data_IF_572280114564
#
_entry.id   IF_572280114564
#
_cell.length_a   1.000
_cell.length_b   1.000
_cell.length_c   1.000
_cell.angle_alpha   90.00
_cell.angle_beta   90.00
_cell.angle_gamma   90.00
#
_symmetry.space_group_name_H-M   'P 1'
#
loop_
_entity.id
_entity.type
_entity.pdbx_description
1 polymer ?
#
# COMPACT_ATOMS: atom_id res chain seq x y z
N UNK A 1 -0.98 8.72 -23.11
CA UNK A 1 -1.00 8.13 -24.28
C UNK A 1 -1.77 8.01 -25.70
N UNK A 2 -1.47 8.39 -26.69
CA UNK A 2 -2.23 8.45 -27.75
C UNK A 2 -2.84 6.42 -27.98
N UNK A 3 -4.03 6.50 -28.37
CA UNK A 3 -4.65 5.36 -29.08
C UNK A 3 -4.47 5.43 -31.20
N UNK A 4 -4.24 4.88 -31.28
CA UNK A 4 -3.61 4.67 -32.35
C UNK A 4 -5.07 3.93 -33.23
N UNK A 5 -5.10 3.80 -34.82
CA UNK A 5 -6.45 3.34 -35.24
C UNK A 5 -7.01 1.86 -35.17
N UNK A 6 -5.96 1.09 -34.78
CA UNK A 6 -5.98 -0.40 -34.31
C UNK A 6 -5.99 -0.72 -33.10
N UNK A 7 -6.43 0.19 -32.50
CA UNK A 7 -6.65 0.30 -30.57
C UNK A 7 -5.53 -0.16 -30.21
N UNK A 8 -3.99 0.06 -30.66
CA UNK A 8 -2.70 0.02 -29.57
C UNK A 8 -2.33 1.25 -28.88
N UNK A 9 -1.81 1.31 -27.97
CA UNK A 9 -1.29 2.19 -26.95
C UNK A 9 0.37 2.17 -27.03
N UNK A 10 1.34 3.27 -27.03
CA UNK A 10 2.75 2.82 -26.67
C UNK A 10 2.62 3.89 -25.27
N UNK A 11 3.51 3.90 -24.61
CA UNK A 11 4.08 4.78 -23.29
C UNK A 11 5.49 4.11 -22.97
N UNK A 12 6.48 5.18 -23.03
CA UNK A 12 8.07 5.05 -23.02
C UNK A 12 7.70 5.96 -21.54
N UNK A 13 8.84 5.08 -20.48
CA UNK A 13 8.69 5.92 -18.85
C UNK A 13 10.46 6.10 -18.35
N UNK A 14 10.66 6.90 -18.14
CA UNK A 14 12.16 6.92 -17.63
C UNK A 14 12.22 7.06 -15.62
N UNK A 15 12.27 5.58 -15.61
CA UNK A 15 12.55 5.41 -14.53
C UNK A 15 13.43 4.53 -14.29
N UNK A 16 14.22 4.49 -13.00
CA UNK A 16 15.49 4.09 -12.54
C UNK A 16 14.97 3.16 -11.90
N UNK A 17 13.67 2.45 -11.08
CA UNK A 17 13.57 1.53 -10.85
C UNK A 17 12.30 0.52 -11.21
N UNK A 18 11.92 -0.46 -10.39
CA UNK A 18 10.81 -0.85 -10.90
C UNK A 18 9.67 -0.14 -9.81
N UNK A 19 8.72 0.47 -10.83
CA UNK A 19 7.29 1.16 -9.75
C UNK A 19 6.09 0.79 -10.02
N UNK A 20 5.29 0.19 -9.14
CA UNK A 20 4.06 0.36 -9.55
C UNK A 20 2.94 1.22 -9.92
N UNK A 21 2.42 1.43 -10.87
CA UNK A 21 1.75 2.22 -11.59
C UNK A 21 0.13 1.80 -11.81
N UNK A 22 -0.44 2.32 -12.97
CA UNK A 22 -1.76 2.15 -13.87
C UNK A 22 -1.97 2.30 -14.78
N UNK A 23 -2.24 2.17 -15.47
CA UNK A 23 -3.32 2.02 -16.98
C UNK A 23 -4.82 2.58 -16.57
N UNK A 24 -5.33 3.60 -16.91
CA UNK A 24 -6.65 3.60 -17.10
C UNK A 24 -7.18 4.28 -18.03
N UNK A 25 -8.25 3.92 -18.63
CA UNK A 25 -9.44 4.43 -19.39
C UNK A 25 -10.45 4.59 -19.47
N UNK A 26 -11.12 6.07 -19.84
CA UNK A 26 -12.28 6.77 -19.23
C UNK A 26 -13.57 5.89 -19.18
N UNK A 27 -13.60 4.78 -20.01
CA UNK A 27 -14.97 3.95 -20.04
C UNK A 27 -15.00 2.62 -18.86
N UNK A 28 -13.37 2.30 -18.29
CA UNK A 28 -13.50 1.17 -17.55
C UNK A 28 -13.97 1.67 -16.32
N UNK A 29 -13.94 3.01 -15.56
CA UNK A 29 -14.34 3.17 -14.41
C UNK A 29 -13.23 2.62 -13.33
N UNK A 30 -12.45 1.80 -13.78
CA UNK A 30 -11.32 1.43 -12.57
C UNK A 30 -10.04 0.89 -13.77
N UNK A 31 -8.66 1.16 -12.43
CA UNK A 31 -7.52 1.39 -12.90
C UNK A 31 -7.09 -0.37 -13.46
N UNK A 32 -6.32 -0.19 -14.36
CA UNK A 32 -5.20 -1.55 -14.32
C UNK A 32 -4.02 -1.51 -13.32
N UNK A 33 -3.74 -1.90 -12.91
CA UNK A 33 -2.66 -1.91 -11.64
C UNK A 33 -1.56 -2.55 -12.45
N UNK A 34 -0.38 -2.17 -12.82
CA UNK A 34 0.69 -2.95 -13.80
C UNK A 34 1.98 -2.69 -12.56
N UNK A 35 3.34 -2.84 -12.73
CA UNK A 35 4.57 -2.98 -12.98
C UNK A 35 5.49 -2.56 -14.06
N UNK A 36 5.99 -1.31 -13.78
CA UNK A 36 6.97 -0.76 -14.83
C UNK A 36 8.55 -0.69 -14.09
N UNK A 37 9.24 -1.88 -15.27
CA UNK A 37 10.51 -1.65 -14.73
C UNK A 37 11.76 -1.34 -15.82
N UNK A 38 13.08 -0.69 -15.49
CA UNK A 38 14.08 -0.43 -15.84
C UNK A 38 14.44 -1.38 -17.27
N UNK A 39 14.45 -0.40 -18.56
CA UNK A 39 14.85 -1.72 -19.77
C UNK A 39 13.92 -3.19 -19.88
N UNK A 40 12.49 -2.72 -19.24
CA UNK A 40 11.84 -4.27 -19.82
C UNK A 40 10.26 -3.55 -20.53
N UNK A 41 9.59 -4.22 -21.12
CA UNK A 41 8.66 -3.73 -21.57
C UNK A 41 7.29 -4.77 -21.03
N UNK A 42 6.36 -3.89 -20.28
CA UNK A 42 4.92 -4.24 -19.71
C UNK A 42 3.87 -3.98 -20.78
N UNK A 43 3.21 -5.51 -20.87
CA UNK A 43 1.69 -4.98 -22.02
C UNK A 43 0.81 -5.40 -21.35
N UNK A 44 -0.14 -4.44 -21.66
CA UNK A 44 -1.90 -4.71 -20.71
C UNK A 44 -2.70 -4.30 -21.70
N UNK A 45 -3.89 -5.26 -21.71
CA UNK A 45 -5.10 -5.42 -22.30
C UNK A 45 -6.21 -5.09 -21.75
N UNK A 46 -6.54 -3.60 -22.44
CA UNK A 46 -7.69 -3.39 -21.59
C UNK A 46 -8.65 -3.65 -22.06
N UNK A 47 -10.28 -4.88 -21.43
CA UNK A 47 -11.27 -4.98 -22.02
C UNK A 47 -12.57 -3.96 -21.83
N UNK A 48 -12.24 -2.84 -22.24
CA UNK A 48 -13.15 -1.61 -22.51
C UNK A 48 -14.47 -2.07 -22.80
N UNK A 49 -14.98 -3.28 -23.07
CA UNK A 49 -16.90 -3.68 -22.99
C UNK A 49 -16.76 -3.81 -21.57
N UNK A 50 -15.85 -4.72 -21.04
CA UNK A 50 -16.28 -5.14 -19.76
C UNK A 50 -16.13 -4.25 -19.02
N UNK A 51 -15.38 -3.25 -18.45
CA UNK A 51 -15.06 -1.86 -17.89
C UNK A 51 -16.50 -1.21 -18.37
N UNK A 52 -17.09 -1.09 -19.60
CA UNK A 52 -18.31 -0.16 -19.66
C UNK A 52 -19.35 -1.24 -19.23
N UNK A 53 -19.63 -2.02 -19.02
CA UNK A 53 -20.83 -2.85 -18.86
C UNK A 53 -20.35 -2.67 -17.04
N UNK A 54 -19.44 -2.83 -16.59
CA UNK A 54 -19.32 -2.68 -14.71
C UNK A 54 -19.58 -1.26 -14.81
N UNK A 55 -19.02 0.09 -15.07
CA UNK A 55 -19.75 1.03 -15.02
C UNK A 55 -21.05 1.48 -15.28
N UNK A 56 -21.56 0.64 -16.56
CA UNK A 56 -23.19 0.88 -16.69
C UNK A 56 -23.90 1.22 -15.46
N UNK A 57 -25.29 2.35 -15.35
CA UNK A 57 -25.99 2.41 -14.21
C UNK A 57 -27.39 1.24 -14.48
N UNK A 58 -27.31 0.48 -15.58
CA UNK A 58 -28.46 -0.93 -16.12
C UNK A 58 -27.59 -1.83 -15.36
N UNK A 59 -26.46 -2.01 -15.16
CA UNK A 59 -26.04 -3.66 -14.49
C UNK A 59 -26.76 -4.09 -13.79
N UNK A 60 -27.17 -5.33 -13.42
CA UNK A 60 -27.77 -6.15 -12.06
C UNK A 60 -27.05 -6.02 -11.23
N UNK A 61 -27.53 -5.98 -10.01
CA UNK A 61 -26.36 -5.79 -8.79
C UNK A 61 -25.39 -6.61 -8.94
N UNK A 62 -25.94 -8.10 -8.96
CA UNK A 62 -25.24 -9.14 -9.01
C UNK A 62 -24.34 -9.68 -10.44
N UNK A 63 -24.22 -8.94 -11.32
CA UNK A 63 -23.45 -9.09 -12.42
C UNK A 63 -22.42 -9.86 -12.68
N UNK A 64 -21.74 -10.90 -12.90
CA UNK A 64 -20.67 -11.05 -13.57
C UNK A 64 -20.09 -10.21 -14.53
N UNK A 65 -18.91 -10.30 -14.33
CA UNK A 65 -18.18 -9.37 -15.10
C UNK A 65 -16.51 -10.26 -15.66
N UNK A 66 -16.31 -9.99 -16.84
CA UNK A 66 -15.36 -11.08 -17.31
C UNK A 66 -14.05 -10.25 -16.48
N UNK A 67 -12.79 -10.85 -16.82
CA UNK A 67 -11.14 -9.56 -16.43
C UNK A 67 -11.38 -8.41 -17.24
N UNK A 68 -11.31 -7.42 -16.15
CA UNK A 68 -11.19 -6.09 -16.89
C UNK A 68 -9.76 -5.58 -17.75
N UNK A 69 -8.67 -6.28 -17.48
CA UNK A 69 -7.46 -6.27 -17.96
C UNK A 69 -6.71 -7.44 -17.96
N UNK A 70 -5.93 -7.41 -18.78
CA UNK A 70 -4.53 -8.65 -18.63
C UNK A 70 -3.25 -7.87 -18.66
N UNK A 71 -2.46 -8.84 -17.91
CA UNK A 71 -0.96 -7.62 -18.00
C UNK A 71 0.16 -8.85 -18.38
N UNK A 72 0.87 -8.63 -18.75
CA UNK A 72 2.01 -9.16 -19.41
C UNK A 72 3.28 -8.54 -19.28
N UNK A 73 4.47 -8.98 -18.28
CA UNK A 73 5.57 -7.90 -17.97
C UNK A 73 5.98 -8.30 -16.68
N UNK A 74 7.17 -7.77 -16.32
CA UNK A 74 7.68 -7.68 -14.89
C UNK A 74 6.88 -7.71 -14.12
N UNK A 75 7.26 -8.66 -12.78
CA UNK A 75 5.82 -8.89 -11.73
C UNK A 75 4.78 -9.76 -12.18
N UNK A 76 4.86 -10.10 -13.02
CA UNK A 76 3.05 -10.75 -13.69
C UNK A 76 2.42 -11.59 -12.83
N UNK A 77 3.71 -12.26 -11.75
CA UNK A 77 2.69 -13.39 -11.08
C UNK A 77 1.84 -12.40 -9.65
N UNK A 78 2.62 -11.51 -9.32
CA UNK A 78 2.19 -10.39 -8.15
C UNK A 78 0.70 -9.87 -8.54
N UNK A 79 0.72 -9.27 -9.43
CA UNK A 79 -0.35 -8.41 -10.47
C UNK A 79 -1.52 -9.51 -10.73
N UNK A 80 -0.91 -10.42 -10.83
CA UNK A 80 -2.17 -12.09 -10.43
C UNK A 80 -2.88 -12.07 -9.37
N UNK A 81 -1.79 -12.59 -8.19
CA UNK A 81 -1.48 -12.68 -7.03
C UNK A 81 -2.31 -11.31 -6.05
N UNK A 82 -2.95 -9.95 -6.94
CA UNK A 82 -2.80 -8.36 -5.87
C UNK A 82 -4.52 -8.86 -5.15
N UNK A 83 -5.59 -9.32 -5.43
CA UNK A 83 -6.54 -9.42 -5.05
C UNK A 83 -6.19 -10.19 -3.85
N UNK A 84 -5.97 -10.98 -3.67
CA UNK A 84 -5.20 -11.74 -2.47
C UNK A 84 -4.52 -11.10 -1.23
N UNK A 85 -3.16 -10.55 -2.14
CA UNK A 85 -2.74 -9.22 -1.16
C UNK A 85 -3.63 -8.15 -0.53
N UNK A 86 -4.41 -7.80 -1.44
CA UNK A 86 -5.01 -7.05 -0.90
C UNK A 86 -5.90 -7.16 0.26
N UNK A 87 -6.32 -8.48 0.08
CA UNK A 87 -7.61 -8.85 1.12
C UNK A 87 -6.72 -9.08 2.32
N UNK A 88 -5.19 -10.15 2.51
CA UNK A 88 -4.18 -10.01 3.37
C UNK A 88 -4.10 -8.21 4.30
N UNK A 89 -3.78 -7.65 3.23
CA UNK A 89 -3.43 -6.30 3.73
C UNK A 89 -4.32 -5.48 4.47
N UNK A 90 -5.92 -5.78 4.01
CA UNK A 90 -7.25 -5.27 4.55
C UNK A 90 -7.62 -5.59 5.81
N UNK A 91 -6.95 -7.39 6.12
CA UNK A 91 -7.75 -7.81 7.14
C UNK A 91 -6.56 -7.86 8.46
N UNK A 92 -5.32 -7.14 8.06
CA UNK A 92 -4.59 -7.62 9.17
C UNK A 92 -3.93 -6.16 9.28
N UNK A 93 -3.76 -5.03 8.49
CA UNK A 93 -3.50 -3.60 8.68
C UNK A 93 -4.07 -2.45 8.43
N UNK A 94 -5.51 -2.86 7.76
CA UNK A 94 -6.58 -2.09 7.28
C UNK A 94 -7.59 -1.51 9.09
N UNK A 95 -7.50 -2.58 9.78
CA UNK A 95 -8.27 -1.27 11.07
C UNK A 95 -7.34 -0.97 11.70
N UNK A 96 -8.06 0.35 12.09
CA UNK A 96 -7.62 1.23 12.89
C UNK A 96 -7.91 0.85 14.50
N UNK A 97 -6.88 1.11 15.17
CA UNK A 97 -7.16 1.15 16.66
C UNK A 97 -7.89 1.92 17.48
N UNK A 98 -8.87 1.58 18.68
CA UNK A 98 -9.28 3.03 19.10
C UNK A 98 -8.25 3.29 20.28
N UNK A 99 -7.98 4.49 20.65
CA UNK A 99 -7.40 4.87 21.59
C UNK A 99 -8.37 5.73 22.77
N UNK A 100 -8.00 5.38 24.06
CA UNK A 100 -8.22 6.25 25.43
C UNK A 100 -7.52 7.33 25.47
N UNK A 101 -7.85 8.66 24.45
CA UNK A 101 -7.23 9.71 24.76
C UNK A 101 -7.59 10.45 26.01
N UNK A 102 -8.13 9.75 26.96
CA UNK A 102 -7.81 10.29 28.85
C UNK A 102 -6.44 9.73 29.06
N UNK A 103 -5.63 8.40 28.45
CA UNK A 103 -4.26 8.67 28.56
C UNK A 103 -3.62 9.73 28.56
N UNK A 104 -2.01 9.73 29.14
CA UNK A 104 -1.13 10.29 28.69
C UNK A 104 -0.70 10.39 27.43
N UNK A 105 0.16 11.11 26.64
CA UNK A 105 0.40 11.02 25.66
C UNK A 105 1.29 10.20 25.11
N UNK A 106 2.75 9.97 26.21
CA UNK A 106 3.34 9.13 26.11
C UNK A 106 3.23 7.90 26.74
N UNK A 107 1.50 7.21 27.53
CA UNK A 107 1.66 5.92 27.16
C UNK A 107 0.75 5.82 25.91
N UNK A 108 -0.12 6.32 25.51
CA UNK A 108 -0.51 6.38 24.63
C UNK A 108 0.01 6.34 22.99
N UNK A 109 1.57 6.96 23.01
CA UNK A 109 2.66 6.14 21.97
C UNK A 109 3.09 4.84 22.20
N UNK A 110 3.15 4.60 23.68
CA UNK A 110 3.50 3.17 24.52
C UNK A 110 2.52 2.04 23.80
N UNK A 111 1.56 2.37 23.83
CA UNK A 111 0.42 1.78 23.73
C UNK A 111 -0.08 1.26 22.37
N UNK A 112 0.15 2.62 21.26
CA UNK A 112 0.10 2.47 19.73
C UNK A 112 1.58 1.80 19.70
N UNK A 113 2.54 2.21 19.65
CA UNK A 113 3.85 1.41 19.32
C UNK A 113 3.43 -0.63 19.68
N UNK A 114 3.11 -1.06 20.97
CA UNK A 114 2.80 -2.12 21.07
C UNK A 114 1.28 -2.63 20.42
N UNK A 115 0.41 -2.18 19.60
CA UNK A 115 -0.67 -2.53 18.79
C UNK A 115 0.02 -2.37 17.34
N UNK A 116 0.60 -1.89 17.08
CA UNK A 116 1.36 -1.55 15.77
C UNK A 116 2.38 -2.87 15.62
N UNK A 117 3.20 -3.22 16.35
CA UNK A 117 4.36 -4.58 16.47
C UNK A 117 3.24 -5.16 16.31
N UNK A 118 2.59 -5.78 17.30
CA UNK A 118 1.21 -6.79 16.75
C UNK A 118 0.95 -7.16 15.76
N UNK A 119 0.17 -6.09 15.24
CA UNK A 119 -0.43 -6.21 13.90
C UNK A 119 0.53 -6.79 12.79
N UNK A 120 1.64 -5.55 12.85
CA UNK A 120 2.75 -6.26 11.72
C UNK A 120 3.19 -8.18 11.79
N UNK A 121 3.26 -8.32 12.96
CA UNK A 121 3.61 -9.60 13.60
C UNK A 121 2.73 -10.45 12.93
N UNK A 122 1.68 -10.86 13.29
CA UNK A 122 0.33 -11.34 12.58
C UNK A 122 0.50 -10.80 10.77
N UNK A 123 0.61 -9.86 10.65
CA UNK A 123 0.42 -9.90 9.06
C UNK A 123 1.70 -10.11 8.37
N UNK A 124 3.01 -10.60 9.18
CA UNK A 124 4.21 -11.38 8.71
C UNK A 124 3.63 -12.71 8.62
N UNK A 125 2.93 -13.18 9.76
CA UNK A 125 2.90 -14.88 10.02
C UNK A 125 2.17 -15.00 8.93
N UNK A 126 1.07 -13.89 8.32
CA UNK A 126 -0.31 -14.34 7.43
C UNK A 126 0.28 -14.43 5.71
N UNK A 127 1.62 -13.22 5.60
CA UNK A 127 2.15 -13.54 4.60
C UNK A 127 2.79 -14.77 4.19
N UNK A 128 3.76 -15.51 5.53
CA UNK A 128 4.36 -16.46 5.22
C UNK A 128 3.92 -17.93 5.35
N UNK A 129 2.37 -18.14 5.81
CA UNK A 129 1.43 -19.07 5.79
C UNK A 129 0.42 -19.29 4.26
N UNK A 130 0.73 -18.08 3.38
CA UNK A 130 -0.45 -17.66 2.30
C UNK A 130 0.42 -18.63 1.34
N UNK A 131 -0.71 -19.09 0.34
CA UNK A 131 -0.21 -19.87 -0.81
C UNK A 131 0.61 -18.68 -2.22
N UNK A 132 0.87 -17.65 -1.81
CA UNK A 132 1.33 -16.76 -2.19
C UNK A 132 2.88 -16.86 -3.07
N UNK A 133 3.03 -16.58 -4.17
CA UNK A 133 4.75 -17.08 -4.92
C UNK A 133 5.69 -16.26 -4.05
N UNK A 134 6.86 -16.69 -3.81
CA UNK A 134 7.84 -15.94 -2.84
C UNK A 134 8.12 -14.84 -3.53
N UNK A 135 8.02 -14.02 -4.66
CA UNK A 135 7.98 -12.77 -4.69
C UNK A 135 7.17 -11.89 -4.20
N UNK A 136 5.68 -12.25 -4.78
CA UNK A 136 5.26 -11.66 -4.13
C UNK A 136 4.99 -11.51 -2.22
N UNK A 137 5.33 -12.60 -1.66
CA UNK A 137 5.80 -12.78 0.05
C UNK A 137 6.81 -11.53 0.25
N UNK A 138 8.00 -12.01 -0.40
CA UNK A 138 9.15 -10.46 -0.62
C UNK A 138 8.25 -9.32 -0.67
N UNK A 139 7.63 -9.10 -1.76
CA UNK A 139 6.94 -7.77 -1.93
C UNK A 139 6.11 -7.44 -0.92
N UNK A 140 5.20 -8.23 -0.39
CA UNK A 140 4.30 -7.89 1.10
C UNK A 140 5.37 -7.68 2.71
N UNK A 141 6.33 -8.68 2.43
CA UNK A 141 7.26 -8.07 3.55
C UNK A 141 7.88 -6.56 3.26
N UNK A 142 8.00 -6.36 2.02
CA UNK A 142 8.56 -4.68 2.17
C UNK A 142 7.41 -3.76 2.50
N UNK A 143 6.53 -3.94 2.08
CA UNK A 143 5.31 -2.97 2.57
C UNK A 143 4.88 -2.93 3.65
N UNK A 144 4.75 -4.15 4.37
CA UNK A 144 4.60 -4.38 6.06
C UNK A 144 5.73 -3.67 6.48
N UNK A 145 6.59 -3.69 6.39
CA UNK A 145 8.21 -2.68 6.79
C UNK A 145 7.91 -1.34 6.33
N UNK A 146 7.44 -0.88 5.60
CA UNK A 146 7.20 0.36 5.05
C UNK A 146 6.14 1.09 6.10
N UNK A 147 4.73 0.17 6.12
CA UNK A 147 3.78 0.50 6.81
C UNK A 147 4.19 0.59 8.27
N UNK A 148 4.76 0.03 9.23
CA UNK A 148 5.89 -0.43 10.18
C UNK A 148 6.52 1.33 10.73
N UNK A 149 6.97 2.27 9.39
CA UNK A 149 7.63 3.02 9.30
C UNK A 149 6.89 4.38 8.94
N UNK A 150 6.23 4.04 8.48
CA UNK A 150 4.55 5.03 8.01
C UNK A 150 3.95 5.28 9.25
N UNK A 151 3.90 4.16 10.27
CA UNK A 151 2.86 4.48 10.98
C UNK A 151 3.55 5.35 12.41
N UNK A 152 4.91 4.72 12.04
CA UNK A 152 5.87 5.36 13.24
C UNK A 152 5.73 7.06 13.05
N UNK A 153 6.15 6.90 11.71
CA UNK A 153 6.27 8.64 11.09
C UNK A 153 4.94 9.31 11.90
N UNK A 154 3.72 9.14 11.23
CA UNK A 154 2.46 9.48 11.58
C UNK A 154 2.11 9.54 13.28
N UNK A 155 2.38 8.60 13.83
CA UNK A 155 2.22 8.63 15.27
C UNK A 155 1.82 9.97 16.26
N UNK A 156 2.91 10.92 16.19
CA UNK A 156 2.79 12.39 17.17
C UNK A 156 1.79 12.84 16.39
N UNK A 157 1.32 13.12 14.89
CA UNK A 157 0.47 13.98 14.38
C UNK A 157 -1.16 12.88 14.75
N UNK A 158 -1.32 11.76 15.01
CA UNK A 158 -2.05 11.00 15.27
C UNK A 158 -2.47 11.13 16.73
N UNK A 159 -1.58 11.07 17.39
CA UNK A 159 -1.47 11.08 19.23
C UNK A 159 -1.75 12.50 20.11
N UNK A 160 -0.59 13.32 19.19
CA UNK A 160 -0.60 14.59 20.08
C UNK A 160 -1.80 15.29 19.29
N UNK A 161 -2.10 15.46 18.12
CA UNK A 161 -3.02 15.93 17.64
C UNK A 161 -4.67 15.66 18.06
N UNK A 162 -5.29 14.94 18.41
CA UNK A 162 -6.25 14.73 19.09
C UNK A 162 -6.03 14.35 20.60
N UNK A 163 -4.88 14.51 21.15
CA UNK A 163 -4.85 14.52 22.91
C UNK A 163 -4.78 16.32 23.06
N UNK A 164 -4.02 16.90 22.22
CA UNK A 164 -4.67 18.34 21.99
C UNK A 164 -5.52 18.91 21.82
N UNK A 165 -6.91 18.18 20.82
CA UNK A 165 -8.11 18.24 21.14
C UNK A 165 -8.90 18.21 22.33
N UNK A 166 -8.70 17.07 23.24
CA UNK A 166 -8.88 16.61 24.44
C UNK A 166 -8.72 17.77 25.24
N UNK A 167 -7.69 18.90 25.53
CA UNK A 167 -7.16 20.05 26.18
C UNK A 167 -6.70 19.66 27.50
N UNK A 168 -5.69 18.32 27.46
CA UNK A 168 -4.35 18.40 28.20
C UNK A 168 -3.48 18.58 27.72
N UNK A 169 -2.70 18.65 28.92
CA UNK A 169 -1.15 18.92 28.97
C UNK A 169 0.12 18.20 28.30
N UNK A 170 0.72 18.55 27.46
CA UNK A 170 1.63 17.24 26.99
C UNK A 170 3.05 17.03 27.64
N UNK A 171 3.54 16.43 28.08
CA UNK A 171 4.64 16.01 28.18
C UNK A 171 5.57 15.75 27.01
N UNK A 172 5.70 17.30 26.79
CA UNK A 172 6.54 17.21 25.58
C UNK A 172 8.22 16.29 25.54
N UNK A 173 9.02 16.72 26.68
CA UNK A 173 10.22 16.43 26.72
C UNK A 173 10.00 14.82 27.04
N UNK A 174 9.75 13.85 27.73
CA UNK A 174 9.61 12.42 27.50
C UNK A 174 8.58 11.71 25.82
N UNK A 175 7.56 12.68 25.65
CA UNK A 175 7.48 11.84 24.25
C UNK A 175 8.55 11.72 23.53
N UNK A 176 8.89 13.23 23.26
CA UNK A 176 10.20 13.54 22.07
C UNK A 176 11.50 12.47 22.51
N UNK A 177 11.78 12.13 23.66
CA UNK A 177 12.85 11.13 23.71
C UNK A 177 12.35 10.20 23.54
N UNK A 178 11.04 9.81 24.04
CA UNK A 178 10.45 8.12 23.92
C UNK A 178 10.52 7.74 22.16
N UNK A 179 9.59 8.60 21.60
CA UNK A 179 9.40 9.04 20.19
C UNK A 179 11.28 8.51 19.74
N UNK A 180 11.86 9.42 19.87
CA UNK A 180 13.54 9.80 18.90
C UNK A 180 14.01 8.17 19.63
N UNK A 181 13.79 7.63 20.70
CA UNK A 181 14.65 6.37 20.54
C UNK A 181 13.76 4.89 19.90
N UNK A 182 12.48 5.49 19.07
CA UNK A 182 12.02 4.25 18.19
C UNK A 182 12.31 4.45 17.26
N UNK A 183 12.75 5.40 16.53
CA UNK A 183 13.79 5.90 15.41
C UNK A 183 14.97 5.10 15.33
N UNK A 184 15.80 5.62 16.63
CA UNK A 184 17.60 5.05 16.53
C UNK A 184 17.13 3.35 16.87
N UNK A 185 16.18 2.73 16.88
CA UNK A 185 15.72 1.55 16.96
C UNK A 185 15.48 1.07 15.62
N UNK A 186 15.11 1.96 15.22
CA UNK A 186 14.59 1.12 13.16
C UNK A 186 15.92 0.20 12.70
N UNK A 187 15.91 -0.54 12.25
CA UNK A 187 16.59 -1.07 10.99
C UNK A 187 17.22 0.17 9.67
N UNK A 188 18.43 -0.13 9.75
CA UNK A 188 18.89 1.25 8.99
C UNK A 188 18.99 0.71 7.57
N UNK A 189 18.50 -0.46 7.24
CA UNK A 189 18.78 -1.55 5.71
C UNK A 189 17.00 -1.03 5.02
N UNK A 190 16.09 -0.21 6.13
CA UNK A 190 14.78 0.23 5.06
C UNK A 190 15.32 1.11 3.64
N UNK A 191 16.24 2.07 3.44
CA UNK A 191 16.19 2.40 2.30
C UNK A 191 17.22 1.47 1.38
N UNK A 192 17.93 0.11 1.55
CA UNK A 192 18.94 -0.35 0.89
C UNK A 192 18.36 -1.30 0.02
N UNK A 193 16.91 -1.94 0.05
CA UNK A 193 16.36 -2.45 -1.06
C UNK A 193 15.12 -2.11 -1.98
N UNK A 194 15.25 -3.47 -2.52
CA UNK A 194 14.00 -3.18 -3.43
C UNK A 194 12.56 -2.49 -2.95
N UNK A 195 12.29 -2.57 -1.73
CA UNK A 195 11.23 -1.39 -1.11
C UNK A 195 10.50 -0.32 -1.61
N UNK A 196 11.52 0.10 -2.81
CA UNK A 196 11.06 1.01 -3.34
C UNK A 196 9.62 0.60 -4.87
N UNK A 197 9.74 -0.83 -4.74
CA UNK A 197 8.60 -1.40 -5.45
C UNK A 197 7.61 -1.45 -4.98
N UNK A 198 7.42 -1.71 -2.89
CA UNK A 198 6.00 -1.36 -2.55
C UNK A 198 5.57 -0.23 -2.37
N UNK A 199 6.09 0.64 -2.82
CA UNK A 199 6.24 2.21 -2.39
C UNK A 199 5.19 2.97 -3.56
N UNK A 200 4.37 3.35 -3.51
CA UNK A 200 3.48 4.52 -4.24
C UNK A 200 4.82 5.95 -3.55
N UNK A 201 5.40 6.55 -4.35
CA UNK A 201 6.37 7.09 -4.40
C UNK A 201 5.74 8.33 -3.53
N UNK A 202 4.61 8.70 -4.37
CA UNK A 202 3.60 9.96 -3.25
C UNK A 202 3.38 10.00 -1.81
N UNK A 203 3.85 8.92 -1.70
CA UNK A 203 3.31 8.54 0.25
C UNK A 203 4.54 8.86 1.18
N UNK A 204 5.95 9.05 0.71
CA UNK A 204 7.29 8.51 1.12
C UNK A 204 7.39 10.14 1.39
N UNK A 205 6.89 10.96 0.28
CA UNK A 205 8.25 12.45 -0.21
C UNK A 205 7.30 13.25 0.11
N UNK A 206 5.89 13.24 0.58
CA UNK A 206 5.17 13.96 1.75
C UNK A 206 5.27 14.34 3.29
#
# INVERSE_FOLDING_TARGET
AKIEADGTFSYAMHEMRTMRTAVSHGAMGDNAEIFAAPGQVSEVYLNIREGARKRSKFHAENASYGKLYYYQGPMENLVREMPEVNLLMMQHLGKSDTYDFGKKPLDLLKEYKQNEAAKIEKAREAVLNSPLGNATKAYLDAHISMQQMTSLLEAPNLLTGKYAMANREMEREAFSAYYMSLFKAMPKDYLDKDMFVALNQSEVLM
#
